data_IF_421742040165
#
_entry.id   IF_421742040165
#
_cell.length_a   1.000
_cell.length_b   1.000
_cell.length_c   1.000
_cell.angle_alpha   90.00
_cell.angle_beta   90.00
_cell.angle_gamma   90.00
#
_symmetry.space_group_name_H-M   'P 1'
#
loop_
_entity.id
_entity.type
_entity.pdbx_description
1 polymer ?
#
# COMPACT_ATOMS: atom_id res chain seq x y z
N UNK A 1 -10.10 2.06 7.93
CA UNK A 1 -9.63 0.85 6.82
C UNK A 1 -8.22 1.26 7.25
N UNK A 2 -7.43 -0.01 7.72
CA UNK A 2 -5.65 -0.04 7.39
C UNK A 2 -5.82 -0.71 6.34
N UNK A 3 -4.58 -0.16 5.86
CA UNK A 3 -4.66 -0.60 4.11
C UNK A 3 -2.89 -0.52 3.81
N UNK A 4 -2.47 -1.64 3.21
CA UNK A 4 -0.92 -1.83 2.68
C UNK A 4 -0.85 -1.64 1.39
N UNK A 5 0.15 -1.12 0.62
CA UNK A 5 0.30 -1.04 -1.06
C UNK A 5 1.35 -2.04 -1.40
N UNK A 6 1.34 -3.28 -1.77
CA UNK A 6 2.85 -3.79 -2.00
C UNK A 6 3.80 -3.22 -2.94
N UNK A 7 4.93 -2.73 -3.12
CA UNK A 7 5.88 -1.98 -4.11
C UNK A 7 7.01 -2.94 -4.86
N UNK A 8 6.53 -3.11 -6.03
CA UNK A 8 7.98 -4.09 -7.13
C UNK A 8 8.66 -2.94 -7.53
N UNK A 9 9.83 -3.68 -8.40
CA UNK A 9 10.76 -2.34 -9.05
C UNK A 9 9.77 -2.79 -10.51
N UNK A 10 9.79 -1.40 -10.67
CA UNK A 10 9.15 -0.81 -12.26
C UNK A 10 7.79 -1.10 -11.97
N UNK A 11 6.68 -1.14 -10.97
CA UNK A 11 5.64 -0.89 -10.70
C UNK A 11 5.12 0.90 -11.35
N UNK A 12 4.23 0.88 -11.60
CA UNK A 12 3.90 2.24 -12.15
C UNK A 12 2.57 2.91 -11.72
N UNK A 13 2.18 2.21 -10.48
CA UNK A 13 0.61 2.61 -10.10
C UNK A 13 0.71 2.58 -8.83
N UNK A 14 1.60 2.48 -8.19
CA UNK A 14 1.64 2.56 -6.57
C UNK A 14 1.05 3.97 -5.96
N UNK A 15 2.31 4.80 -6.96
CA UNK A 15 1.64 6.12 -6.34
C UNK A 15 0.18 6.74 -5.96
N UNK A 16 -0.16 6.32 -7.07
CA UNK A 16 -2.15 6.46 -7.76
C UNK A 16 -2.96 5.63 -6.76
N UNK A 17 -2.40 4.41 -6.02
CA UNK A 17 -3.12 3.78 -5.47
C UNK A 17 -2.67 3.71 -3.85
N UNK A 18 -1.60 4.66 -3.68
CA UNK A 18 -1.34 5.58 -2.27
C UNK A 18 -2.05 6.68 -1.96
N UNK A 19 -2.00 7.70 -3.07
CA UNK A 19 -2.58 8.73 -3.29
C UNK A 19 -4.10 8.51 -3.16
N UNK A 20 -4.92 7.43 -3.78
CA UNK A 20 -6.48 6.83 -3.82
C UNK A 20 -6.42 6.62 -2.37
N UNK A 21 -5.60 5.81 -1.42
CA UNK A 21 -6.68 5.51 -0.20
C UNK A 21 -6.08 6.19 0.32
N UNK A 22 -4.96 6.83 0.52
CA UNK A 22 -4.92 8.21 1.13
C UNK A 22 -6.39 9.35 1.14
N UNK A 23 -6.69 9.54 -0.02
CA UNK A 23 -7.79 10.62 0.35
C UNK A 23 -8.76 9.98 0.00
N UNK A 24 -9.09 8.72 0.21
CA UNK A 24 -11.08 8.19 0.47
C UNK A 24 -10.54 7.38 2.19
N UNK A 25 -9.70 7.22 2.51
CA UNK A 25 -9.26 7.02 4.28
C UNK A 25 -9.24 7.89 5.05
N UNK A 26 -8.25 9.15 4.32
CA UNK A 26 -7.98 10.33 5.34
C UNK A 26 -6.45 9.55 5.56
N UNK A 27 -6.11 8.59 5.62
CA UNK A 27 -4.74 7.93 6.39
C UNK A 27 -4.23 7.02 5.22
N UNK A 28 -2.71 7.53 5.22
CA UNK A 28 -1.78 6.76 4.02
C UNK A 28 -1.78 5.01 4.01
N UNK A 29 -1.70 4.71 3.32
CA UNK A 29 -1.23 2.92 3.48
C UNK A 29 -0.33 3.08 3.94
N UNK A 30 0.67 1.48 4.49
CA UNK A 30 1.36 1.12 5.00
C UNK A 30 2.19 0.96 3.29
N UNK A 31 3.64 1.60 3.50
CA UNK A 31 4.36 0.92 2.09
C UNK A 31 4.84 -0.09 2.20
N UNK A 32 4.87 -1.36 1.73
CA UNK A 32 5.84 -3.10 2.02
C UNK A 32 6.69 -2.87 0.98
N UNK A 33 8.06 -3.18 0.95
CA UNK A 33 8.78 -3.98 -0.08
C UNK A 33 8.00 -5.40 -0.95
N UNK A 34 8.20 -5.34 -1.61
CA UNK A 34 7.58 -6.76 -2.12
C UNK A 34 8.87 -8.23 -1.69
N UNK A 35 10.03 -7.92 -1.13
CA UNK A 35 10.79 -8.83 -0.27
C UNK A 35 10.57 -9.17 1.22
N UNK A 36 9.79 -7.96 1.97
CA UNK A 36 9.57 -7.88 3.05
C UNK A 36 8.84 -9.15 3.46
N UNK A 37 9.57 -9.80 4.10
CA UNK A 37 9.04 -11.44 4.89
C UNK A 37 7.63 -10.95 6.10
N UNK A 38 7.55 -9.77 6.09
CA UNK A 38 6.48 -9.45 7.20
C UNK A 38 5.15 -8.31 6.87
N UNK A 39 4.32 -8.58 7.01
CA UNK A 39 3.12 -7.94 6.61
C UNK A 39 2.24 -7.16 7.84
N UNK A 40 1.87 -5.57 7.45
CA UNK A 40 1.53 -5.15 8.71
C UNK A 40 0.20 -5.86 8.83
N UNK A 41 -1.07 -6.02 10.07
CA UNK A 41 -2.15 -6.20 10.52
C UNK A 41 -2.99 -5.34 9.66
N UNK A 42 -3.46 -5.76 8.58
CA UNK A 42 -4.07 -4.41 7.63
C UNK A 42 -5.78 -5.37 6.93
N UNK A 43 -7.00 -4.39 7.17
CA UNK A 43 -7.82 -4.91 6.62
C UNK A 43 -7.85 -5.47 4.95
N UNK A 44 -6.75 -4.75 4.19
CA UNK A 44 -6.81 -4.67 2.77
C UNK A 44 -5.43 -4.17 2.31
N UNK A 45 -4.73 -5.07 1.06
CA UNK A 45 -3.19 -5.74 1.03
C UNK A 45 -3.49 -4.82 -0.95
N UNK A 46 -2.83 -4.65 -1.54
CA UNK A 46 -2.67 -3.84 -2.81
C UNK A 46 -1.67 -3.86 -3.61
N UNK A 47 -1.37 -4.23 -4.61
CA UNK A 47 -0.82 -5.25 -5.74
C UNK A 47 -0.56 -3.92 -6.50
#
# INVERSE_FOLDING_TARGET
MKSAVIVFPGLNRDRDMIAALTKISGTAPAIVWHQDADLPDVDLIVI
#
